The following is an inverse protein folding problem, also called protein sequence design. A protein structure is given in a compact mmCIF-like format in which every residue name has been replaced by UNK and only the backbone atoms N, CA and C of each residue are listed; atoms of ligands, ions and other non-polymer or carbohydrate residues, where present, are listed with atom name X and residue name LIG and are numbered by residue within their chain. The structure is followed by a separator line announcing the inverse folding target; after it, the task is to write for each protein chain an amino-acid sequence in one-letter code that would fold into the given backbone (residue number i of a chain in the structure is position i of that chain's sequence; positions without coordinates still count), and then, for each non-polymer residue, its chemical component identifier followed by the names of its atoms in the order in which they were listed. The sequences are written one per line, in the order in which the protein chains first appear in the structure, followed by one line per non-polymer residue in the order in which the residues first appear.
data_IF_147148151918
#
_entry.id   IF_147148151918
#
_cell.length_a   1.000
_cell.length_b   1.000
_cell.length_c   1.000
_cell.angle_alpha   90.00
_cell.angle_beta   90.00
_cell.angle_gamma   90.00
#
_symmetry.space_group_name_H-M   'P 1'
#
loop_
_entity.id
_entity.type
_entity.pdbx_description
1 polymer ?
#
# COMPACT_ATOMS: atom_id res chain seq x y z
N UNK A 1 -5.04 12.79 9.86
CA UNK A 1 -5.54 11.56 10.98
C UNK A 1 -4.21 11.09 11.68
N UNK A 2 -4.28 11.35 12.66
CA UNK A 2 -3.24 10.90 13.43
C UNK A 2 -2.61 9.25 13.18
N UNK A 3 -1.66 8.81 13.74
CA UNK A 3 -1.43 7.33 13.42
C UNK A 3 -0.84 6.84 11.83
N UNK A 4 -1.10 8.09 10.99
CA UNK A 4 -0.77 7.07 9.85
C UNK A 4 0.67 7.65 9.70
N UNK A 5 1.22 5.83 8.23
CA UNK A 5 2.39 6.28 8.14
C UNK A 5 2.93 7.51 7.07
N UNK A 6 4.18 6.99 6.78
CA UNK A 6 4.46 7.96 5.28
C UNK A 6 3.68 7.85 4.19
N UNK A 7 3.49 8.83 3.22
CA UNK A 7 3.14 8.60 2.19
C UNK A 7 3.74 7.76 1.51
N UNK A 8 3.24 7.46 0.43
CA UNK A 8 3.63 6.62 -0.72
C UNK A 8 3.75 7.49 -1.92
N UNK A 9 4.18 8.01 -2.51
CA UNK A 9 4.88 8.99 -3.37
C UNK A 9 5.54 8.66 -4.69
N UNK A 10 6.55 7.78 -4.49
CA UNK A 10 7.75 7.25 -5.03
C UNK A 10 7.89 5.92 -5.49
N UNK A 11 8.14 5.08 -6.35
CA UNK A 11 8.11 4.13 -6.74
C UNK A 11 9.01 3.47 -5.97
N UNK A 12 10.46 3.89 -5.14
CA UNK A 12 11.16 3.51 -4.41
C UNK A 12 10.71 3.33 -3.07
N UNK A 13 9.56 4.43 -2.48
CA UNK A 13 8.72 4.33 -1.35
C UNK A 13 8.00 2.96 -1.53
N UNK A 14 7.77 2.79 -2.39
CA UNK A 14 6.74 1.13 -2.80
C UNK A 14 7.80 0.22 -2.47
N UNK A 15 8.90 0.04 -3.20
CA UNK A 15 9.36 -0.86 -2.71
C UNK A 15 10.19 -1.05 -1.55
N UNK A 16 10.18 0.24 -0.34
CA UNK A 16 11.00 0.10 1.06
C UNK A 16 9.58 -0.74 1.65
N UNK A 17 8.16 -0.27 1.14
CA UNK A 17 6.92 -0.84 1.80
C UNK A 17 6.71 -2.21 1.59
N UNK A 18 8.04 -3.24 0.97
CA UNK A 18 7.39 -4.12 0.14
C UNK A 18 7.42 -4.80 1.75
N UNK A 19 6.12 -5.76 1.72
CA UNK A 19 6.00 -6.79 2.91
C UNK A 19 5.03 -6.17 4.14
N UNK A 20 5.29 -4.93 3.48
CA UNK A 20 3.90 -3.75 4.62
C UNK A 20 2.65 -3.91 4.49
N UNK A 21 1.79 -3.65 5.40
CA UNK A 21 0.49 -3.03 4.70
C UNK A 21 0.25 -1.88 4.44
N UNK A 22 -0.66 -1.87 3.40
CA UNK A 22 -0.79 -0.32 3.41
C UNK A 22 -1.97 -0.29 2.82
N UNK A 23 -2.54 1.12 2.56
CA UNK A 23 -3.71 1.66 2.79
C UNK A 23 -3.68 2.76 0.59
N UNK A 24 -4.45 2.28 0.31
CA UNK A 24 -4.35 2.98 -0.76
C UNK A 24 -6.03 3.63 -1.40
N UNK A 25 -6.04 4.37 -1.62
CA UNK A 25 -6.95 5.12 -2.33
C UNK A 25 -6.84 5.50 -3.81
N UNK A 26 -7.92 4.34 -4.70
CA UNK A 26 -7.36 4.79 -6.08
C UNK A 26 -8.53 6.32 -6.96
N UNK A 27 -7.90 6.61 -7.24
CA UNK A 27 -8.83 7.85 -8.50
C UNK A 27 -10.31 8.02 -8.39
N UNK A 28 -11.06 6.92 -8.18
CA UNK A 28 -12.35 6.76 -8.20
C UNK A 28 -13.37 6.36 -6.79
N UNK A 29 -12.32 6.97 -5.98
CA UNK A 29 -12.66 7.05 -4.48
C UNK A 29 -12.97 5.67 -3.72
N UNK A 30 -12.36 4.31 -4.44
CA UNK A 30 -12.14 3.61 -3.90
C UNK A 30 -11.04 3.42 -2.74
N UNK A 31 -11.09 2.61 -1.93
CA UNK A 31 -10.14 2.12 -1.06
C UNK A 31 -9.69 0.81 -0.71
N UNK A 32 -8.36 0.53 -0.70
CA UNK A 32 -7.68 -1.00 -0.87
C UNK A 32 -7.03 -0.78 0.13
N UNK A 33 -7.28 -1.91 1.31
CA UNK A 33 -6.19 -2.28 2.21
C UNK A 33 -5.21 -3.33 2.31
N UNK A 34 -4.21 -3.83 1.44
CA UNK A 34 -3.48 -5.19 1.50
C UNK A 34 -1.52 -4.78 1.63
N UNK A 35 -0.87 -5.84 1.60
CA UNK A 35 0.45 -6.09 1.79
C UNK A 35 1.02 -6.19 0.44
N UNK A 36 2.21 -5.31 0.21
CA UNK A 36 2.83 -5.11 -0.54
C UNK A 36 3.65 -6.60 -1.07
N UNK A 37 3.37 -6.77 -2.26
CA UNK A 37 3.99 -8.28 -2.48
C UNK A 37 5.28 -7.75 -3.71
N UNK A 38 5.24 -6.53 -4.31
CA UNK A 38 6.06 -6.11 -5.00
C UNK A 38 5.78 -5.05 -6.30
N UNK A 39 6.63 -4.38 -6.41
CA UNK A 39 6.18 -3.01 -6.93
C UNK A 39 7.80 -2.53 -7.88
N UNK A 40 6.96 -2.17 -8.97
CA UNK A 40 7.45 -1.97 -10.23
C UNK A 40 7.65 0.12 -9.84
N UNK A 41 8.23 0.53 -11.08
CA UNK A 41 8.07 1.93 -11.62
C UNK A 41 6.60 2.15 -12.08
N UNK A 42 5.88 1.39 -12.41
CA UNK A 42 4.70 1.91 -13.22
C UNK A 42 3.65 1.20 -12.39
N UNK A 43 3.50 0.56 -11.58
CA UNK A 43 2.34 -0.44 -10.92
C UNK A 43 3.15 -1.30 -9.52
N UNK A 44 2.44 -1.40 -8.50
CA UNK A 44 2.34 -2.18 -7.63
C UNK A 44 1.43 -3.59 -7.49
N UNK A 45 1.77 -4.42 -6.97
CA UNK A 45 1.13 -5.87 -6.35
C UNK A 45 0.69 -6.01 -4.79
N UNK A 46 -0.53 -6.17 -4.81
CA UNK A 46 -0.51 -6.08 -3.91
C UNK A 46 -1.48 -7.55 -3.08
N UNK A 47 -1.54 -7.82 -2.11
CA UNK A 47 -2.15 -8.91 -1.69
C UNK A 47 -2.89 -8.67 -0.85
N UNK A 48 -4.67 -9.09 -1.03
CA UNK A 48 -5.94 -8.42 -0.71
C UNK A 48 -6.34 -9.60 -0.40
N UNK A 49 -6.26 -10.29 0.90
CA UNK A 49 -7.46 -11.02 1.28
C UNK A 49 -7.02 -12.35 0.63
N UNK A 50 -5.88 -12.72 0.17
CA UNK A 50 -5.19 -14.27 -0.41
C UNK A 50 -5.05 -13.99 -1.90
N UNK A 51 -5.62 -12.72 -2.39
CA UNK A 51 -5.33 -12.62 -3.54
C UNK A 51 -3.90 -11.74 -4.17
N UNK A 52 -3.79 -11.58 -5.35
CA UNK A 52 -3.06 -10.68 -5.65
C UNK A 52 -3.45 -9.66 -6.80
N UNK A 53 -3.09 -8.42 -6.61
CA UNK A 53 -3.97 -7.62 -7.84
C UNK A 53 -2.80 -6.39 -7.83
N UNK A 54 -2.82 -6.11 -9.54
CA UNK A 54 -1.95 -5.48 -9.24
C UNK A 54 -2.58 -3.89 -9.77
N UNK A 55 -1.64 -2.49 -9.70
CA UNK A 55 -2.57 -1.79 -9.65
C UNK A 55 -1.61 -0.63 -10.05
N UNK A 56 -1.73 0.02 -11.14
CA UNK A 56 -0.87 1.18 -11.90
C UNK A 56 -1.33 2.51 -10.55
N UNK A 57 0.03 3.04 -11.23
CA UNK A 57 0.48 4.05 -9.63
C UNK A 57 -0.56 5.00 -10.30
N UNK A 58 -0.68 5.79 -11.84
CA UNK A 58 -1.93 6.52 -12.21
C UNK A 58 -3.41 6.12 -11.56
N UNK A 59 -3.85 5.26 -11.41
CA UNK A 59 -4.95 5.27 -10.63
C UNK A 59 -4.96 5.17 -9.25
N UNK A 60 -3.68 5.52 -8.58
CA UNK A 60 -3.51 5.38 -7.15
C UNK A 60 -3.60 7.18 -6.49
N UNK A 61 -4.75 7.44 -6.28
CA UNK A 61 -5.08 9.00 -6.41
C UNK A 61 -3.55 9.19 -4.56
N UNK A 62 -3.60 8.23 -3.70
CA UNK A 62 -3.32 8.73 -2.26
C UNK A 62 -3.03 6.98 -1.83
N UNK A 63 -1.69 6.92 -1.39
CA UNK A 63 -1.39 5.74 -0.69
C UNK A 63 -0.28 6.15 0.31
N UNK A 64 -0.63 5.17 1.70
CA UNK A 64 -0.41 5.07 3.10
C UNK A 64 0.33 3.74 3.81
N UNK A 65 1.84 3.73 4.36
CA UNK A 65 2.20 2.85 5.16
C UNK A 65 0.88 2.19 6.66
N UNK A 66 0.14 1.64 6.55
CA UNK A 66 -0.34 1.15 8.05
C UNK A 66 0.63 1.12 8.98
N UNK A 67 0.53 1.65 9.95
CA UNK A 67 0.96 0.99 11.25
C UNK A 67 0.60 -0.15 11.77
N UNK A 68 1.50 -0.75 11.89
CA UNK A 68 0.83 -2.23 12.04
C UNK A 68 1.09 -2.55 14.03
N UNK A 69 0.13 -2.40 14.37
CA UNK A 69 0.01 -2.42 16.22
C UNK A 69 -0.09 -3.68 16.70
N UNK A 70 0.08 -3.88 17.97
CA UNK A 70 -0.02 -5.34 18.56
C UNK A 70 -0.03 -6.90 18.46
N UNK A 71 -0.23 -6.96 17.14
CA UNK A 71 0.69 -8.40 16.64
C UNK A 71 1.96 -8.99 17.28
N UNK A 72 2.73 -7.86 17.03
CA UNK A 72 4.05 -8.25 17.36
C UNK A 72 3.98 -7.79 18.93
N UNK A 73 3.27 -7.20 19.77
CA UNK A 73 3.25 -7.79 21.10
C UNK A 73 2.15 -8.54 21.28
N UNK A 74 1.11 -9.14 20.70
CA UNK A 74 0.46 -10.05 21.31
C UNK A 74 1.54 -11.03 21.36
#
# INVERSE_FOLDING_TARGET
SPGVGRPLTLARHWRRAQSRLVQVQLSDDSELTGRVMDADDQHVTLSLDGQQRVIDYADIAKAVVQVEFGEAGA
#
